data_IF_282156192333
#
_entry.id   IF_282156192333
#
_cell.length_a   1.000
_cell.length_b   1.000
_cell.length_c   1.000
_cell.angle_alpha   90.00
_cell.angle_beta   90.00
_cell.angle_gamma   90.00
#
_symmetry.space_group_name_H-M   'P 1'
#
loop_
_entity.id
_entity.type
_entity.pdbx_description
1 polymer ?
#
# COMPACT_ATOMS: atom_id res chain seq x y z
N UNK A 1 0.17 24.20 -32.93
CA UNK A 1 -0.83 22.66 -33.19
C UNK A 1 -1.05 22.02 -32.19
N UNK A 2 0.00 20.88 -31.42
CA UNK A 2 0.11 20.09 -30.73
C UNK A 2 -0.82 20.63 -29.58
N UNK A 3 -0.29 21.74 -29.08
CA UNK A 3 -0.65 22.28 -27.56
C UNK A 3 -2.20 22.62 -27.61
N UNK A 4 -2.58 23.51 -28.60
CA UNK A 4 -4.19 23.81 -28.53
C UNK A 4 -5.04 22.16 -29.03
N UNK A 5 -4.46 21.40 -29.12
CA UNK A 5 -5.10 19.78 -29.39
C UNK A 5 -5.14 18.87 -28.02
N UNK A 6 -3.88 19.94 -27.35
CA UNK A 6 -3.88 19.42 -25.84
C UNK A 6 -4.92 19.98 -25.02
N UNK A 7 -5.31 21.61 -25.20
CA UNK A 7 -6.18 22.31 -25.20
C UNK A 7 -7.61 21.93 -25.48
N UNK A 8 -7.91 21.12 -26.66
CA UNK A 8 -8.84 21.20 -27.02
C UNK A 8 -9.71 19.64 -26.70
N UNK A 9 -8.57 19.09 -25.44
CA UNK A 9 -8.85 17.88 -25.04
C UNK A 9 -9.00 16.80 -26.45
N UNK A 10 -8.04 16.90 -27.05
CA UNK A 10 -7.64 15.37 -28.25
C UNK A 10 -6.28 15.37 -28.35
N UNK A 11 -6.00 14.61 -27.26
CA UNK A 11 -4.37 14.03 -26.53
C UNK A 11 -3.79 12.93 -27.76
N UNK A 12 -4.61 12.38 -27.86
CA UNK A 12 -4.12 11.29 -29.22
C UNK A 12 -3.58 12.11 -30.60
N UNK A 13 -4.54 13.10 -31.06
CA UNK A 13 -4.16 13.93 -32.15
C UNK A 13 -2.66 14.61 -31.99
N UNK A 14 -2.96 15.16 -30.50
CA UNK A 14 -1.78 15.56 -30.39
C UNK A 14 -0.49 15.20 -30.42
N UNK A 15 -0.42 13.65 -29.56
CA UNK A 15 0.69 12.75 -29.25
C UNK A 15 1.53 12.08 -30.56
N UNK A 16 0.39 12.01 -31.87
CA UNK A 16 0.67 12.04 -32.67
C UNK A 16 1.58 12.88 -33.95
N UNK A 17 0.93 14.63 -33.73
CA UNK A 17 1.91 15.50 -34.13
C UNK A 17 3.35 15.59 -32.86
N UNK A 18 2.99 15.31 -31.87
CA UNK A 18 4.62 14.86 -31.25
C UNK A 18 5.49 14.57 -31.56
N UNK A 19 5.24 13.14 -31.81
CA UNK A 19 6.06 12.34 -31.96
C UNK A 19 6.94 11.79 -33.84
N UNK A 20 5.62 12.82 -34.84
CA UNK A 20 6.43 13.41 -35.55
C UNK A 20 7.75 14.63 -35.25
N UNK A 21 7.12 15.61 -34.94
CA UNK A 21 7.79 16.64 -34.17
C UNK A 21 9.49 15.97 -33.79
N UNK A 22 9.27 15.20 -32.63
CA UNK A 22 10.30 14.32 -31.38
C UNK A 22 11.60 13.84 -33.12
N UNK A 23 10.49 12.93 -33.82
CA UNK A 23 12.25 12.96 -34.96
C UNK A 23 12.51 13.48 -35.34
N UNK A 24 12.00 14.95 -35.96
CA UNK A 24 12.79 16.12 -36.21
C UNK A 24 13.49 17.10 -35.35
N UNK A 25 13.47 16.59 -34.11
CA UNK A 25 13.77 17.32 -33.24
C UNK A 25 13.51 16.73 -31.33
N UNK A 26 14.38 15.67 -31.29
CA UNK A 26 14.42 14.08 -30.51
C UNK A 26 14.09 15.31 -28.68
N UNK A 27 15.59 16.00 -28.90
CA UNK A 27 15.61 16.43 -27.65
C UNK A 27 15.49 17.80 -27.19
N UNK A 28 14.19 18.08 -28.10
CA UNK A 28 13.67 19.44 -27.86
C UNK A 28 13.16 19.92 -26.69
N UNK A 29 12.98 20.18 -25.55
CA UNK A 29 13.08 20.53 -24.22
C UNK A 29 11.29 20.59 -23.98
N UNK A 30 10.74 21.38 -25.09
CA UNK A 30 9.03 21.93 -25.14
C UNK A 30 8.60 20.54 -25.73
N UNK A 31 8.74 20.04 -26.30
CA UNK A 31 8.47 18.47 -27.20
C UNK A 31 8.21 17.74 -26.34
N UNK A 32 9.37 17.69 -25.40
CA UNK A 32 9.59 16.71 -24.49
C UNK A 32 8.12 16.64 -23.36
N UNK A 33 8.57 17.85 -22.93
CA UNK A 33 7.33 18.52 -21.90
C UNK A 33 5.69 18.56 -22.40
N UNK A 34 5.49 18.61 -23.89
CA UNK A 34 3.80 18.57 -24.32
C UNK A 34 4.37 16.82 -24.35
N UNK A 35 4.42 15.99 -24.85
CA UNK A 35 4.73 14.31 -24.65
C UNK A 35 4.31 14.33 -23.48
N UNK A 36 5.37 14.93 -22.01
CA UNK A 36 4.44 14.28 -21.05
C UNK A 36 3.00 14.35 -20.64
N UNK A 37 2.46 15.36 -21.01
CA UNK A 37 1.01 15.94 -20.55
C UNK A 37 0.59 14.72 -21.80
N UNK A 38 0.79 15.10 -23.11
CA UNK A 38 -0.04 14.01 -23.78
C UNK A 38 0.14 12.44 -22.64
N UNK A 39 1.45 11.88 -22.67
CA UNK A 39 0.94 10.48 -22.19
C UNK A 39 0.56 10.55 -20.33
N UNK A 40 0.65 11.64 -20.01
CA UNK A 40 -0.50 11.92 -18.75
C UNK A 40 -1.86 11.60 -18.83
N UNK A 41 -2.17 12.30 -19.82
CA UNK A 41 -3.16 12.29 -20.27
C UNK A 41 -4.46 10.92 -20.99
N UNK A 42 -3.47 10.43 -21.48
CA UNK A 42 -3.84 8.88 -22.17
C UNK A 42 -3.59 7.76 -21.38
N UNK A 43 -3.45 8.22 -20.07
CA UNK A 43 -2.64 6.91 -18.99
C UNK A 43 -1.72 6.11 -19.79
N UNK A 44 -0.57 6.68 -20.41
CA UNK A 44 0.24 5.89 -21.02
C UNK A 44 1.74 5.85 -19.89
N UNK A 45 1.14 5.20 -19.06
CA UNK A 45 1.90 5.17 -18.15
C UNK A 45 3.58 4.30 -18.59
N UNK A 46 3.70 3.36 -20.06
CA UNK A 46 4.46 2.84 -19.99
C UNK A 46 5.57 3.76 -21.11
N UNK A 47 4.66 4.02 -21.43
CA UNK A 47 5.75 5.65 -22.70
C UNK A 47 6.31 6.88 -22.01
N UNK A 48 5.46 6.90 -20.49
CA UNK A 48 5.80 8.00 -19.50
C UNK A 48 6.56 7.49 -19.15
N UNK A 49 7.07 6.33 -18.88
CA UNK A 49 8.64 5.77 -17.81
C UNK A 49 9.40 5.64 -18.71
N UNK A 50 9.35 5.59 -19.64
CA UNK A 50 10.43 5.79 -20.61
C UNK A 50 10.85 6.81 -21.02
N UNK A 51 9.75 8.06 -21.09
CA UNK A 51 10.22 9.64 -21.05
C UNK A 51 11.29 10.12 -20.02
N UNK A 52 10.89 9.45 -18.67
CA UNK A 52 11.36 10.33 -17.31
C UNK A 52 12.49 10.14 -17.42
N UNK A 53 13.63 9.37 -17.79
CA UNK A 53 14.89 9.35 -18.16
C UNK A 53 15.49 10.85 -18.97
N UNK A 54 15.02 10.95 -20.32
CA UNK A 54 15.19 12.20 -20.90
C UNK A 54 14.92 13.52 -20.60
N UNK A 55 13.80 13.42 -19.83
CA UNK A 55 13.48 14.72 -18.94
C UNK A 55 13.94 15.15 -18.09
N UNK A 56 14.68 14.32 -16.69
CA UNK A 56 15.61 14.38 -16.00
C UNK A 56 16.82 14.47 -16.69
N UNK A 57 17.81 14.03 -17.64
CA UNK A 57 18.32 14.62 -18.32
C UNK A 57 18.87 15.81 -19.05
N UNK A 58 17.45 16.57 -19.97
CA UNK A 58 17.13 17.38 -19.79
C UNK A 58 16.70 18.45 -18.93
N UNK A 59 16.47 18.43 -17.87
CA UNK A 59 16.34 19.61 -17.31
C UNK A 59 14.83 20.03 -17.37
N UNK A 60 14.32 19.08 -17.51
CA UNK A 60 12.35 20.12 -18.43
C UNK A 60 12.11 20.35 -17.38
N UNK A 61 11.79 19.53 -16.17
CA UNK A 61 10.87 19.82 -15.16
C UNK A 61 11.80 20.07 -14.09
N UNK A 62 11.39 20.81 -12.48
CA UNK A 62 11.65 20.51 -11.48
C UNK A 62 12.11 18.59 -11.58
N UNK A 63 13.59 18.47 -10.66
CA UNK A 63 13.60 17.51 -10.24
C UNK A 63 12.39 16.81 -9.00
N UNK A 64 12.14 17.99 -7.77
CA UNK A 64 10.91 17.23 -6.95
C UNK A 64 9.63 16.62 -7.66
N UNK A 65 9.20 17.47 -8.85
CA UNK A 65 7.82 17.38 -9.95
C UNK A 65 8.55 15.66 -10.51
N UNK A 66 9.84 15.73 -10.90
CA UNK A 66 9.72 14.35 -11.72
C UNK A 66 10.35 13.14 -10.92
N UNK A 67 10.12 13.30 -9.77
CA UNK A 67 10.70 12.20 -8.40
C UNK A 67 8.93 11.47 -8.46
N UNK A 68 8.13 12.99 -7.94
CA UNK A 68 6.72 12.51 -7.77
C UNK A 68 5.59 12.39 -9.00
N UNK A 69 6.31 12.54 -10.41
CA UNK A 69 5.39 12.01 -11.58
C UNK A 69 6.28 10.18 -11.44
N UNK A 70 7.17 10.07 -11.00
CA UNK A 70 8.05 8.73 -11.11
C UNK A 70 7.69 7.89 -10.08
N UNK A 71 7.18 8.10 -9.40
CA UNK A 71 6.13 7.36 -8.43
C UNK A 71 4.68 7.51 -9.17
N UNK A 72 4.58 8.27 -9.27
CA UNK A 72 3.14 8.28 -9.59
C UNK A 72 2.93 7.23 -11.26
N UNK A 73 3.70 6.86 -11.58
CA UNK A 73 3.90 6.30 -12.86
C UNK A 73 4.31 4.98 -12.64
N UNK A 74 4.57 4.79 -11.74
CA UNK A 74 5.20 3.28 -11.14
C UNK A 74 4.30 2.80 -10.73
N UNK A 75 3.57 3.02 -9.65
CA UNK A 75 2.40 2.82 -9.02
C UNK A 75 1.38 2.20 -10.18
N UNK A 76 1.12 3.11 -10.99
CA UNK A 76 -0.30 2.90 -11.58
C UNK A 76 0.18 1.74 -12.56
N UNK A 77 1.44 1.73 -13.15
CA UNK A 77 1.74 0.17 -13.88
C UNK A 77 2.16 -0.93 -13.36
N UNK A 78 2.28 -1.08 -11.28
CA UNK A 78 2.06 -1.97 -10.22
C UNK A 78 0.57 -2.50 -10.52
N UNK A 79 -0.33 -1.33 -10.46
CA UNK A 79 -2.04 -1.90 -10.26
C UNK A 79 -2.16 -2.52 -11.84
N UNK A 80 -1.86 -1.78 -12.93
CA UNK A 80 -1.97 -2.83 -14.48
C UNK A 80 -1.79 -4.06 -14.43
N UNK A 81 -0.41 -4.24 -14.10
CA UNK A 81 0.60 -5.29 -13.68
C UNK A 81 -0.52 -6.53 -12.78
N UNK A 82 -0.91 -5.97 -11.86
CA UNK A 82 -2.10 -6.71 -10.63
C UNK A 82 -3.24 -7.07 -11.48
N UNK A 83 -3.80 -5.88 -12.27
CA UNK A 83 -4.92 -6.36 -12.40
C UNK A 83 -5.22 -7.41 -13.90
N UNK A 84 -3.71 -7.29 -14.45
CA UNK A 84 -3.51 -8.20 -15.15
C UNK A 84 -3.41 -9.63 -15.07
N UNK A 85 -2.69 -9.73 -13.59
CA UNK A 85 -2.39 -11.09 -13.19
C UNK A 85 -3.64 -11.63 -12.42
N UNK A 86 -4.86 -10.66 -12.01
CA UNK A 86 -5.96 -10.84 -11.35
C UNK A 86 -6.60 -11.19 -12.46
N UNK A 87 -6.64 -10.91 -13.68
CA UNK A 87 -7.54 -11.84 -14.88
C UNK A 87 -6.95 -12.75 -15.11
N UNK A 88 -6.03 -12.85 -15.32
CA UNK A 88 -5.09 -14.26 -15.56
C UNK A 88 -5.49 -15.55 -14.91
N UNK A 89 -5.32 -15.13 -13.34
CA UNK A 89 -5.87 -16.29 -12.03
C UNK A 89 -7.51 -16.40 -12.41
N UNK A 90 -8.41 -15.49 -12.94
CA UNK A 90 -9.43 -15.72 -12.86
C UNK A 90 -10.36 -16.56 -13.46
N UNK A 91 -9.00 -17.21 -14.99
CA UNK A 91 -8.87 -18.14 -15.95
C UNK A 91 -8.54 -19.06 -15.29
N UNK A 92 -7.50 -19.09 -14.81
CA UNK A 92 -6.42 -20.22 -14.28
C UNK A 92 -5.87 -19.70 -13.05
N UNK A 93 -6.11 -20.03 -11.66
CA UNK A 93 -5.61 -19.63 -10.53
C UNK A 93 -4.43 -20.06 -10.06
N UNK A 94 -3.66 -20.76 -11.29
CA UNK A 94 -2.45 -21.24 -10.37
C UNK A 94 -1.67 -20.07 -11.83
N UNK A 95 -1.90 -19.48 -12.75
CA UNK A 95 -1.22 -18.19 -13.53
C UNK A 95 -0.34 -17.28 -12.85
N UNK A 96 1.17 -17.52 -13.30
CA UNK A 96 2.08 -16.89 -12.48
C UNK A 96 1.88 -14.90 -12.19
N UNK A 97 2.43 -14.79 -11.08
CA UNK A 97 2.55 -13.33 -10.76
C UNK A 97 3.88 -12.38 -11.87
N UNK A 98 4.48 -13.41 -12.57
CA UNK A 98 5.48 -13.21 -13.11
C UNK A 98 5.35 -11.61 -13.56
N UNK A 99 5.02 -11.24 -14.60
CA UNK A 99 4.18 -9.50 -14.77
C UNK A 99 4.16 -9.01 -13.96
N UNK A 100 4.07 -8.76 -12.68
CA UNK A 100 3.80 -8.39 -11.42
C UNK A 100 5.23 -7.86 -11.01
N UNK A 101 6.40 -9.26 -10.49
CA UNK A 101 6.97 -9.47 -9.97
C UNK A 101 8.01 -8.93 -10.47
N UNK A 102 8.23 -8.93 -11.95
CA UNK A 102 9.52 -8.40 -13.36
C UNK A 102 9.38 -6.94 -12.90
N UNK A 103 8.16 -6.52 -13.07
CA UNK A 103 7.64 -4.64 -13.08
C UNK A 103 8.65 -4.49 -12.16
N UNK A 104 8.27 -5.12 -10.78
CA UNK A 104 8.69 -4.89 -9.45
C UNK A 104 10.07 -4.42 -9.18
N UNK A 105 11.11 -5.67 -10.27
CA UNK A 105 12.43 -5.40 -10.14
C UNK A 105 12.60 -4.32 -11.30
N UNK A 106 12.40 -4.05 -12.18
CA UNK A 106 12.82 -3.12 -13.13
C UNK A 106 12.37 -1.51 -12.46
N UNK A 107 11.76 -1.07 -10.83
CA UNK A 107 11.90 0.09 -10.60
C UNK A 107 12.93 0.42 -10.29
N UNK A 108 13.34 1.68 -10.07
CA UNK A 108 14.00 2.67 -9.92
C UNK A 108 14.16 2.45 -8.57
N UNK A 109 15.73 2.09 -7.67
CA UNK A 109 16.06 2.17 -6.75
C UNK A 109 15.73 3.32 -5.20
N UNK A 110 15.07 4.61 -5.43
CA UNK A 110 14.62 5.03 -4.69
C UNK A 110 12.78 4.57 -4.44
N UNK A 111 12.06 4.45 -6.09
CA UNK A 111 10.94 4.27 -5.95
C UNK A 111 10.78 2.57 -5.10
N UNK A 112 11.45 2.12 -5.02
CA UNK A 112 11.23 0.64 -4.83
C UNK A 112 11.66 0.66 -3.14
N UNK A 113 12.70 1.68 -2.49
CA UNK A 113 12.34 1.68 -1.15
C UNK A 113 11.82 2.81 -0.38
N UNK A 114 10.98 3.41 -1.12
CA UNK A 114 9.54 4.32 -0.58
C UNK A 114 8.80 3.03 -0.18
N UNK A 115 8.14 3.83 1.03
CA UNK A 115 7.31 3.05 1.96
C UNK A 115 6.16 3.07 1.45
N UNK A 116 5.11 3.80 0.72
CA UNK A 116 4.36 3.54 0.09
C UNK A 116 4.17 2.62 -0.97
N UNK A 117 5.32 2.67 -1.90
CA UNK A 117 5.16 1.78 -2.79
C UNK A 117 5.92 0.23 -2.48
N UNK A 118 6.62 -0.19 -1.37
CA UNK A 118 6.39 -1.00 -0.55
C UNK A 118 5.02 -1.40 -0.16
N UNK A 119 4.45 -0.70 0.98
CA UNK A 119 3.05 -1.24 1.36
C UNK A 119 2.21 -1.56 0.52
N UNK A 120 1.98 -0.64 -0.77
CA UNK A 120 1.44 -0.75 -2.28
C UNK A 120 1.21 -2.26 -3.14
N UNK A 121 2.85 -2.67 -3.34
CA UNK A 121 3.20 -3.56 -3.74
C UNK A 121 2.70 -5.16 -3.13
N UNK A 122 2.88 -5.33 -1.43
CA UNK A 122 2.88 -6.04 -0.46
C UNK A 122 1.45 -6.42 -0.07
N UNK A 123 0.36 -5.24 -0.63
CA UNK A 123 -0.91 -5.09 -0.46
C UNK A 123 -1.67 -5.82 -1.68
N UNK A 124 -0.91 -5.54 -3.30
CA UNK A 124 -1.13 -6.32 -4.53
C UNK A 124 -0.83 -7.63 -4.60
N UNK A 125 0.48 -8.08 -3.87
CA UNK A 125 0.71 -9.45 -4.25
C UNK A 125 -0.28 -10.13 -2.67
N UNK A 126 -0.80 -9.72 -1.75
CA UNK A 126 -1.58 -10.48 -0.63
C UNK A 126 -3.21 -10.81 -1.58
N UNK A 127 -3.78 -9.30 -2.19
CA UNK A 127 -4.94 -9.47 -2.54
C UNK A 127 -4.44 -10.45 -3.73
N UNK A 128 -3.84 -10.61 -4.87
CA UNK A 128 -3.42 -11.66 -5.65
C UNK A 128 -3.56 -13.38 -4.86
N UNK A 129 -3.34 -13.45 -3.76
CA UNK A 129 -3.24 -14.97 -2.96
C UNK A 129 -1.49 -14.87 -3.00
N UNK A 130 -0.58 -14.48 -2.91
CA UNK A 130 0.67 -14.68 -2.46
C UNK A 130 1.01 -13.53 -1.30
N UNK A 131 0.49 -13.79 -0.29
CA UNK A 131 0.81 -13.54 1.37
C UNK A 131 1.99 -14.04 1.37
N UNK A 132 3.04 -14.76 1.44
CA UNK A 132 4.12 -15.73 1.43
C UNK A 132 5.10 -14.72 0.93
N UNK A 133 5.28 -14.09 -0.27
CA UNK A 133 6.19 -13.16 -0.72
C UNK A 133 5.56 -11.64 -0.29
N UNK A 134 4.49 -11.32 -0.32
CA UNK A 134 4.52 -10.36 0.36
C UNK A 134 4.74 -9.87 2.14
N UNK A 135 4.78 -10.72 2.69
CA UNK A 135 5.42 -11.12 4.13
C UNK A 135 7.21 -11.14 4.07
N UNK A 136 7.38 -11.75 3.06
CA UNK A 136 8.59 -11.46 2.92
C UNK A 136 9.72 -10.82 2.84
N UNK A 137 8.62 -10.01 1.92
CA UNK A 137 9.56 -8.17 1.55
C UNK A 137 9.27 -7.82 2.91
N UNK A 138 7.48 -7.29 3.63
CA UNK A 138 7.72 -6.56 4.31
C UNK A 138 8.65 -7.08 5.76
N UNK A 139 9.03 -8.52 6.06
CA UNK A 139 9.80 -9.02 6.98
C UNK A 139 11.43 -8.51 7.34
N UNK A 140 12.11 -8.67 5.64
CA UNK A 140 12.80 -7.81 5.01
C UNK A 140 13.59 -6.08 5.10
N UNK A 141 12.00 -5.68 4.79
CA UNK A 141 12.22 -4.17 4.85
C UNK A 141 12.28 -3.86 6.49
N UNK A 142 11.34 -4.10 7.40
CA UNK A 142 11.10 -3.57 8.84
C UNK A 142 12.52 -4.16 9.44
N UNK A 143 12.79 -5.10 8.96
CA UNK A 143 14.37 -5.23 9.44
C UNK A 143 15.16 -4.12 9.89
N UNK A 144 15.11 -3.73 8.41
CA UNK A 144 16.20 -2.41 8.46
C UNK A 144 15.34 -0.93 8.51
N UNK A 145 13.71 -0.74 8.25
CA UNK A 145 13.67 0.42 8.21
C UNK A 145 12.08 0.13 8.42
N UNK A 146 12.29 0.65 10.30
CA UNK A 146 11.22 0.28 10.47
C UNK A 146 9.83 1.25 10.22
N UNK A 147 8.91 0.88 10.37
CA UNK A 147 7.57 1.58 9.82
C UNK A 147 6.10 0.89 10.80
N UNK A 148 5.35 2.04 11.26
CA UNK A 148 4.59 1.36 11.64
C UNK A 148 2.66 1.10 10.85
N UNK A 149 3.13 1.65 9.50
CA UNK A 149 2.16 1.32 8.70
C UNK A 149 2.54 -0.64 8.28
N UNK A 150 4.07 -0.30 8.16
CA UNK A 150 4.17 -1.85 6.99
C UNK A 150 4.02 -2.65 8.71
N UNK A 151 4.51 -2.46 9.83
CA UNK A 151 4.07 -3.29 11.00
C UNK A 151 2.58 -3.81 11.46
N UNK A 152 1.49 -2.93 10.71
CA UNK A 152 0.69 -3.09 10.88
C UNK A 152 -0.45 -4.04 9.70
N UNK A 153 0.50 -4.21 8.67
CA UNK A 153 -0.31 -4.18 7.34
C UNK A 153 0.99 -5.91 7.37
N UNK A 154 1.99 -6.35 8.37
CA UNK A 154 2.33 -7.35 8.72
C UNK A 154 1.72 -8.19 9.38
N UNK A 155 1.23 -7.33 9.83
CA UNK A 155 -0.07 -8.41 11.16
C UNK A 155 -1.12 -8.87 10.49
N UNK A 156 -1.44 -8.18 9.52
CA UNK A 156 -3.03 -8.42 8.42
C UNK A 156 -2.40 -9.78 7.46
N UNK A 157 -1.59 -9.77 7.26
CA UNK A 157 -1.08 -10.89 5.78
C UNK A 157 -0.32 -11.86 7.04
N UNK A 158 -0.59 -13.39 6.35
CA UNK A 158 0.09 -14.66 6.97
C UNK A 158 1.27 -14.85 5.65
N UNK A 159 1.80 -15.49 6.83
CA UNK A 159 3.67 -15.85 6.35
C UNK A 159 3.33 -17.58 6.03
N UNK A 160 4.28 -18.20 5.14
CA UNK A 160 4.00 -19.01 4.90
C UNK A 160 4.09 -20.37 6.36
N UNK A 161 4.95 -19.68 7.37
CA UNK A 161 5.15 -20.16 8.54
C UNK A 161 4.07 -19.25 9.52
N UNK A 162 3.55 -19.24 10.34
CA UNK A 162 2.43 -18.04 11.23
C UNK A 162 3.26 -18.22 12.65
N UNK A 163 4.07 -19.29 13.01
CA UNK A 163 4.62 -19.29 14.33
C UNK A 163 5.80 -19.03 14.10
N UNK A 164 6.68 -18.63 12.74
CA UNK A 164 7.73 -18.27 12.60
C UNK A 164 7.53 -16.63 12.79
N UNK A 165 6.50 -16.25 11.92
CA UNK A 165 6.14 -15.22 11.53
C UNK A 165 5.75 -14.04 12.81
N UNK A 166 5.71 -15.25 14.02
CA UNK A 166 4.91 -14.58 15.30
C UNK A 166 6.49 -14.31 16.19
N UNK A 167 7.08 -15.26 16.30
CA UNK A 167 8.65 -15.57 16.56
C UNK A 167 9.60 -14.07 16.77
N UNK A 168 9.51 -13.45 15.03
CA UNK A 168 10.06 -12.82 14.45
C UNK A 168 9.60 -11.48 14.91
N UNK A 169 8.13 -11.58 15.24
CA UNK A 169 7.87 -10.06 15.55
C UNK A 169 7.47 -10.08 16.64
N UNK A 170 7.81 -10.90 17.63
CA UNK A 170 8.44 -10.77 19.27
C UNK A 170 9.72 -10.79 19.34
N UNK A 171 10.61 -10.61 18.75
CA UNK A 171 12.01 -10.66 18.38
C UNK A 171 12.61 -8.86 18.40
N UNK A 172 11.32 -8.43 17.66
CA UNK A 172 10.92 -6.57 17.35
C UNK A 172 10.43 -5.99 18.48
N UNK A 173 9.85 -6.98 19.21
CA UNK A 173 9.14 -6.07 20.59
C UNK A 173 10.76 -5.85 21.70
N UNK A 174 11.51 -6.98 21.50
CA UNK A 174 12.57 -6.53 22.53
C UNK A 174 13.09 -5.01 22.20
N UNK A 175 13.18 -4.50 21.22
CA UNK A 175 13.57 -3.23 20.66
C UNK A 175 13.14 -2.31 20.92
N UNK A 176 11.44 -2.17 21.23
CA UNK A 176 10.03 -1.50 20.70
C UNK A 176 9.15 -1.97 21.67
N UNK A 177 9.19 -2.19 23.22
CA UNK A 177 8.31 -2.54 23.59
C UNK A 177 7.05 -1.73 23.78
N UNK A 178 7.26 -0.28 23.75
CA UNK A 178 5.71 0.75 23.56
C UNK A 178 5.15 1.00 22.39
N UNK A 179 5.60 -0.03 21.25
CA UNK A 179 4.98 0.50 19.70
C UNK A 179 3.55 0.06 19.87
N UNK A 180 2.23 0.37 20.07
CA UNK A 180 0.70 0.25 19.75
C UNK A 180 0.64 -1.21 17.90
N UNK A 181 1.67 -0.22 17.49
CA UNK A 181 1.19 -1.11 16.31
C UNK A 181 1.86 -2.82 16.26
N UNK A 182 2.95 -2.35 16.55
CA UNK A 182 3.62 -3.75 17.03
C UNK A 182 2.35 -4.68 17.67
N UNK A 183 2.32 -4.06 18.70
CA UNK A 183 1.25 -5.09 19.82
C UNK A 183 -0.13 -5.26 18.90
N UNK A 184 -0.43 -4.57 18.24
CA UNK A 184 -1.68 -4.77 17.34
C UNK A 184 -1.66 -5.88 16.20
N UNK A 185 -0.33 -5.98 15.52
CA UNK A 185 -0.07 -6.91 14.69
C UNK A 185 0.41 -8.42 15.47
N UNK A 186 1.14 -8.08 17.15
CA UNK A 186 1.25 -9.42 17.35
C UNK A 186 0.17 -10.46 17.88
N UNK A 187 -0.88 -9.09 18.62
CA UNK A 187 -1.95 -9.82 18.57
C UNK A 187 -2.68 -10.79 17.34
N UNK A 188 -2.67 -9.77 16.30
CA UNK A 188 -3.27 -10.85 15.59
C UNK A 188 -2.23 -11.83 14.80
N UNK A 189 -1.20 -11.96 14.82
CA UNK A 189 -0.67 -13.05 15.03
C UNK A 189 -0.38 -14.40 15.79
N UNK A 190 -1.08 -13.67 17.17
CA UNK A 190 -1.51 -14.84 18.02
C UNK A 190 -2.71 -15.18 17.36
N UNK A 191 -3.61 -14.56 17.11
CA UNK A 191 -5.12 -15.44 16.79
C UNK A 191 -5.11 -16.31 15.62
N UNK A 192 -3.70 -15.93 14.74
CA UNK A 192 -3.45 -16.76 14.03
C UNK A 192 -2.55 -18.28 14.42
N UNK A 193 -2.19 -18.22 15.23
CA UNK A 193 -1.58 -19.02 15.70
C UNK A 193 -2.60 -19.70 17.25
N UNK A 194 -4.10 -19.25 17.66
CA UNK A 194 -5.05 -19.58 18.25
C UNK A 194 -4.33 -19.96 19.81
N UNK A 195 -3.68 -18.50 19.65
CA UNK A 195 -3.27 -17.77 21.04
C UNK A 195 -4.17 -17.21 21.56
N UNK A 196 -5.06 -17.50 22.20
CA UNK A 196 -6.54 -16.45 22.53
C UNK A 196 -6.04 -15.54 23.21
N UNK A 197 -5.19 -16.13 24.55
CA UNK A 197 -4.96 -14.95 25.62
C UNK A 197 -3.77 -14.19 25.85
N UNK A 198 -2.90 -14.75 25.21
CA UNK A 198 -1.57 -14.01 24.56
C UNK A 198 -2.18 -12.64 23.54
N UNK A 199 -3.10 -12.94 22.31
CA UNK A 199 -3.85 -11.92 21.27
C UNK A 199 -4.25 -10.68 22.47
N UNK A 200 -5.00 -11.31 23.60
CA UNK A 200 -5.55 -10.44 24.74
C UNK A 200 -4.45 -9.49 25.22
N UNK A 201 -3.95 -9.94 26.06
CA UNK A 201 -2.57 -9.30 26.42
C UNK A 201 -2.23 -8.53 25.28
N UNK A 202 -1.62 -8.57 24.01
CA UNK A 202 -0.93 -7.67 23.30
C UNK A 202 -2.10 -6.58 22.51
N UNK A 203 -3.78 -6.88 22.46
CA UNK A 203 -4.19 -6.10 22.13
C UNK A 203 -4.82 -4.40 23.60
N UNK A 204 -5.04 -5.45 24.26
CA UNK A 204 -4.79 -4.44 25.79
C UNK A 204 -4.24 -3.59 26.22
N UNK A 205 -2.78 -4.21 25.84
CA UNK A 205 -0.93 -3.48 26.04
C UNK A 205 -1.64 -2.19 24.88
N UNK A 206 -1.69 -2.69 23.40
CA UNK A 206 -1.76 -1.61 22.63
C UNK A 206 -2.71 -0.30 22.83
N UNK A 207 -4.12 -0.70 23.32
CA UNK A 207 -5.17 0.05 23.97
C UNK A 207 -4.40 0.88 25.04
N UNK A 208 -3.44 0.70 26.08
CA UNK A 208 -3.28 1.14 27.24
C UNK A 208 -2.06 2.17 26.28
N UNK A 209 -1.52 2.48 25.31
CA UNK A 209 -0.38 2.88 24.68
C UNK A 209 -1.04 3.94 24.11
N UNK A 210 -2.12 3.89 23.20
CA UNK A 210 -2.62 4.15 22.12
C UNK A 210 -4.16 3.73 22.11
N UNK A 211 -5.05 4.82 22.29
CA UNK A 211 -6.58 4.07 21.40
C UNK A 211 -6.32 4.29 20.39
N UNK A 212 -6.85 2.93 19.70
CA UNK A 212 -6.74 2.65 18.51
C UNK A 212 -8.19 1.88 17.47
N UNK A 213 -8.73 2.25 16.56
CA UNK A 213 -10.07 1.84 15.97
C UNK A 213 -9.81 0.25 15.91
N UNK A 214 -9.43 -0.21 15.31
CA UNK A 214 -8.64 -1.31 14.67
C UNK A 214 -8.35 -2.33 15.93
N UNK A 215 -7.81 -1.80 16.94
CA UNK A 215 -7.51 -2.79 17.96
C UNK A 215 -7.99 -2.91 19.19
N UNK A 216 -9.65 -1.75 19.20
CA UNK A 216 -10.56 -1.70 19.84
C UNK A 216 -11.76 -3.13 18.90
N UNK A 217 -11.27 -2.96 17.94
CA UNK A 217 -12.35 -3.96 17.28
C UNK A 217 -11.82 -5.11 16.99
N UNK A 218 -10.36 -5.62 16.75
CA UNK A 218 -9.84 -6.77 17.54
C UNK A 218 -10.50 -7.75 18.65
N UNK A 219 -10.03 -6.67 19.80
CA UNK A 219 -10.10 -7.40 20.56
C UNK A 219 -11.59 -7.33 21.15
N UNK A 220 -12.34 -6.74 20.31
CA UNK A 220 -14.43 -6.64 20.67
C UNK A 220 -14.63 -7.95 20.12
N UNK A 221 -13.67 -8.52 18.70
CA UNK A 221 -14.04 -9.45 18.34
C UNK A 221 -13.95 -10.87 19.13
N UNK A 222 -12.74 -10.69 19.52
CA UNK A 222 -11.99 -12.17 20.58
C UNK A 222 -13.11 -12.12 21.41
N UNK A 223 -13.50 -11.19 22.33
CA UNK A 223 -14.44 -11.27 23.23
C UNK A 223 -15.46 -11.78 23.03
N UNK A 224 -16.04 -11.28 21.94
CA UNK A 224 -17.44 -11.69 21.49
C UNK A 224 -17.53 -13.74 21.29
N UNK A 225 -16.53 -13.50 20.45
CA UNK A 225 -15.90 -15.39 20.36
C UNK A 225 -15.58 -16.15 21.85
N UNK A 226 -15.41 -15.41 22.38
CA UNK A 226 -14.76 -16.05 24.33
C UNK A 226 -16.15 -15.79 24.94
N UNK A 227 -17.79 -15.25 24.46
CA UNK A 227 -18.40 -15.26 24.96
C UNK A 227 -18.29 -14.09 26.04
N UNK A 228 -18.10 -13.33 26.01
CA UNK A 228 -17.87 -12.17 26.85
C UNK A 228 -18.50 -10.48 25.93
N UNK A 229 -19.89 -10.93 25.81
CA UNK A 229 -20.46 -9.94 24.99
C UNK A 229 -20.23 -8.57 25.73
N UNK A 230 -20.94 -7.89 26.70
CA UNK A 230 -20.67 -7.06 27.34
C UNK A 230 -19.51 -5.91 27.30
N UNK A 231 -18.56 -6.79 27.39
CA UNK A 231 -17.26 -6.59 26.92
C UNK A 231 -17.05 -6.20 25.34
N UNK A 232 -16.89 -7.33 25.11
CA UNK A 232 -17.65 -6.67 23.06
C UNK A 232 -17.83 -5.37 22.90
N UNK A 233 -19.56 -5.29 23.18
CA UNK A 233 -19.88 -4.27 23.26
C UNK A 233 -19.61 -3.04 23.83
N UNK A 234 -19.21 -2.80 24.89
CA UNK A 234 -18.26 -1.63 25.16
C UNK A 234 -16.88 -1.38 24.62
N UNK A 235 -16.42 -1.98 24.01
CA UNK A 235 -15.48 -1.60 22.94
C UNK A 235 -15.57 -1.08 22.09
N UNK A 236 -16.82 -1.58 21.04
CA UNK A 236 -17.38 -0.82 19.78
C UNK A 236 -17.82 0.20 20.38
N UNK A 237 -18.68 0.17 20.98
CA UNK A 237 -19.08 1.76 21.42
C UNK A 237 -18.00 3.09 21.89
N UNK A 238 -16.77 1.97 22.55
CA UNK A 238 -15.67 2.86 22.57
C UNK A 238 -14.96 3.67 21.27
N UNK A 239 -15.24 2.43 20.08
CA UNK A 239 -14.47 2.82 18.70
C UNK A 239 -15.22 3.58 18.01
N UNK A 240 -16.29 3.57 18.50
CA UNK A 240 -17.63 5.13 17.92
C UNK A 240 -17.62 6.20 18.57
N UNK A 241 -16.78 6.54 19.71
CA UNK A 241 -16.91 7.47 20.01
C UNK A 241 -16.19 8.57 19.49
N UNK A 242 -16.93 9.97 18.90
CA UNK A 242 -16.58 11.26 18.91
C UNK A 242 -15.72 12.12 19.34
N UNK A 243 -14.90 12.91 19.08
CA UNK A 243 -14.27 13.61 19.63
C UNK A 243 -14.67 14.64 21.06
N UNK A 244 -16.60 14.72 20.34
CA UNK A 244 -16.37 16.06 21.42
C UNK A 244 -18.20 15.03 22.08
N UNK A 245 -17.88 13.57 21.77
CA UNK A 245 -19.11 12.69 22.42
C UNK A 245 -20.25 13.12 21.85
N UNK A 246 -21.36 12.02 22.27
CA UNK A 246 -22.75 11.91 21.56
C UNK A 246 -23.17 13.01 23.01
N UNK A 247 -24.87 13.72 22.31
CA UNK A 247 -25.47 14.39 23.39
C UNK A 247 -26.16 13.61 24.19
N UNK A 248 -26.44 13.81 25.62
CA UNK A 248 -27.32 13.51 25.97
C UNK A 248 -28.71 13.67 25.71
N UNK A 249 -29.55 12.38 25.33
CA UNK A 249 -30.70 12.34 24.53
C UNK A 249 -31.53 11.41 25.52
N UNK A 250 -33.25 11.36 25.79
CA UNK A 250 -33.58 10.69 26.44
C UNK A 250 -33.44 9.63 25.38
N UNK A 251 -33.75 8.25 26.74
CA UNK A 251 -33.35 6.73 25.95
C UNK A 251 -34.43 5.86 26.32
N UNK A 252 -35.12 5.25 26.06
CA UNK A 252 -36.39 3.53 26.34
C UNK A 252 -35.91 3.61 27.72
N UNK A 253 -36.60 3.59 28.61
CA UNK A 253 -36.43 2.58 29.71
C UNK A 253 -36.59 1.09 29.24
N UNK A 254 -35.40 0.42 29.74
CA UNK A 254 -35.76 -1.35 29.39
C UNK A 254 -36.78 -1.64 30.05
#
# INVERSE_FOLDING_TARGET
>A
QAQLQLAGNRPEQALATLLRLRKESPHHPFVLKLLKNAYLRLEDWRELSRLIPELRKRSVVPESELNELERQVWQNLLEQAAEECQRSRKENPEASLEPLTRLWDELPGFVRRDEYTIRDYARLLAGLGDEAQAETLLRKVLRNHWSDELINLYGRIQGQDPEEQLLIAEQWLKHRTNNPELLLALGRLSLRNELWGKAREYFETSLKLRRNRETLAELSRLNAHMGEEEASIKLLMQGLETDHGLPDLPMPRA
#
